data_IF_327685589136
#
_entry.id   IF_327685589136
#
_cell.length_a   1.000
_cell.length_b   1.000
_cell.length_c   1.000
_cell.angle_alpha   90.00
_cell.angle_beta   90.00
_cell.angle_gamma   90.00
#
_symmetry.space_group_name_H-M   'P 1'
#
loop_
_entity.id
_entity.type
_entity.pdbx_description
1 polymer ?
#
# COMPACT_ATOMS: atom_id res chain seq x y z
N UNK A 1 -12.41 -18.71 -1.01
CA UNK A 1 -12.29 -18.74 0.52
C UNK A 1 -10.49 -18.00 0.24
N UNK A 2 -10.41 -16.99 1.49
CA UNK A 2 -9.66 -16.39 1.34
C UNK A 2 -8.32 -16.54 2.76
N UNK A 3 -7.22 -17.07 2.51
CA UNK A 3 -6.77 -17.74 3.56
C UNK A 3 -5.39 -16.59 4.10
N UNK A 4 -5.64 -15.67 5.03
CA UNK A 4 -4.32 -14.85 5.52
C UNK A 4 -3.17 -15.07 6.41
N UNK A 5 -2.30 -15.16 6.15
CA UNK A 5 -0.67 -15.90 6.53
C UNK A 5 -0.15 -14.46 7.34
N UNK A 6 -0.30 -13.67 8.20
CA UNK A 6 0.84 -12.61 8.94
C UNK A 6 1.92 -13.30 8.95
N UNK A 7 3.02 -12.73 8.26
CA UNK A 7 4.69 -13.19 8.83
C UNK A 7 5.15 -12.42 9.94
N UNK A 8 4.86 -12.74 10.88
CA UNK A 8 4.86 -11.65 12.04
C UNK A 8 6.15 -11.97 13.01
N UNK A 9 6.76 -13.28 12.77
CA UNK A 9 7.67 -14.17 13.80
C UNK A 9 8.33 -14.18 13.00
N UNK A 10 10.12 -15.02 13.53
CA UNK A 10 11.06 -15.33 12.94
C UNK A 10 11.83 -14.61 12.01
N UNK A 11 11.95 -13.36 12.08
CA UNK A 11 12.72 -12.25 11.47
C UNK A 11 13.91 -12.63 11.75
N UNK A 12 14.91 -12.55 10.95
CA UNK A 12 16.33 -12.54 11.01
C UNK A 12 16.70 -11.02 10.19
N UNK A 13 17.88 -10.35 10.85
CA UNK A 13 18.40 -9.00 10.04
C UNK A 13 19.66 -9.27 10.04
N UNK A 14 20.66 -8.82 9.02
CA UNK A 14 21.64 -8.77 8.42
C UNK A 14 21.89 -7.34 7.95
N UNK A 15 23.23 -6.64 8.65
CA UNK A 15 23.43 -5.33 7.27
C UNK A 15 24.70 -5.90 6.54
N UNK A 16 24.48 -5.11 5.54
CA UNK A 16 25.61 -5.67 4.61
C UNK A 16 26.51 -4.68 4.18
N UNK A 17 27.28 -4.38 4.87
CA UNK A 17 28.38 -3.26 4.97
C UNK A 17 28.90 -2.83 3.48
N UNK A 18 29.33 -3.94 2.93
CA UNK A 18 30.06 -3.65 1.78
C UNK A 18 28.91 -3.91 0.39
N UNK A 19 27.67 -3.78 0.43
CA UNK A 19 26.75 -4.18 -0.30
C UNK A 19 26.85 -4.81 -1.14
N UNK A 20 27.52 -6.55 -0.92
CA UNK A 20 27.78 -7.73 -1.50
C UNK A 20 27.19 -8.83 -1.67
N UNK A 21 25.73 -8.57 -0.75
CA UNK A 21 25.06 -9.77 -0.58
C UNK A 21 24.45 -10.03 -1.85
N UNK A 22 23.64 -9.50 -3.05
CA UNK A 22 23.35 -9.57 -4.29
C UNK A 22 24.23 -10.47 -4.79
N UNK A 23 25.54 -10.02 -4.90
CA UNK A 23 26.68 -10.53 -5.88
C UNK A 23 27.64 -11.85 -5.08
N UNK A 24 27.33 -12.51 -3.87
CA UNK A 24 27.36 -13.58 -3.13
C UNK A 24 26.23 -14.51 -2.68
N UNK A 25 25.46 -14.03 -3.88
CA UNK A 25 23.89 -14.79 -3.22
C UNK A 25 23.36 -15.48 -2.07
N UNK A 26 23.15 -13.98 -0.86
CA UNK A 26 22.41 -13.98 0.22
C UNK A 26 20.87 -14.17 0.17
N UNK A 27 20.58 -14.00 -0.94
CA UNK A 27 18.83 -14.24 -1.07
C UNK A 27 18.86 -15.65 -1.33
N UNK A 28 19.90 -16.79 -1.89
CA UNK A 28 19.68 -18.06 -1.80
C UNK A 28 19.94 -18.76 -0.72
N UNK A 29 20.57 -18.27 0.08
CA UNK A 29 20.91 -18.65 1.34
C UNK A 29 19.57 -19.44 2.01
N UNK A 30 19.30 -20.69 2.58
CA UNK A 30 18.30 -21.14 3.22
C UNK A 30 18.91 -21.02 4.38
N UNK A 31 20.32 -21.73 4.55
CA UNK A 31 20.97 -21.35 6.24
C UNK A 31 22.22 -20.33 5.91
N UNK A 32 22.70 -19.83 7.31
CA UNK A 32 23.95 -19.04 7.04
C UNK A 32 24.98 -20.00 6.47
N UNK A 33 25.54 -19.84 5.51
CA UNK A 33 26.28 -20.21 4.91
C UNK A 33 27.47 -19.19 5.00
N UNK A 34 28.38 -19.44 6.10
CA UNK A 34 29.17 -18.52 6.69
C UNK A 34 30.35 -19.19 5.81
N UNK A 35 30.80 -19.69 5.14
CA UNK A 35 31.32 -20.38 3.80
C UNK A 35 31.79 -19.27 2.69
N UNK A 36 30.70 -18.50 2.66
CA UNK A 36 31.15 -17.43 1.37
C UNK A 36 31.74 -16.11 2.32
N UNK A 37 32.99 -15.89 2.04
CA UNK A 37 33.44 -14.74 2.15
C UNK A 37 33.53 -14.60 3.91
N UNK A 38 34.59 -14.36 4.66
CA UNK A 38 35.20 -14.11 5.84
C UNK A 38 34.99 -13.23 6.33
N UNK A 39 33.87 -11.89 5.90
CA UNK A 39 33.53 -11.18 6.55
C UNK A 39 31.83 -10.40 6.84
N UNK A 40 30.59 -11.37 6.81
CA UNK A 40 29.69 -11.53 6.93
C UNK A 40 28.97 -11.21 8.07
N UNK A 41 28.38 -10.33 8.79
CA UNK A 41 28.28 -9.99 10.29
C UNK A 41 27.00 -11.50 10.85
N UNK A 42 26.85 -11.87 11.72
CA UNK A 42 26.11 -13.10 11.81
C UNK A 42 24.72 -12.38 11.56
N UNK A 43 23.69 -13.17 10.92
CA UNK A 43 22.12 -12.80 11.22
C UNK A 43 21.90 -12.69 12.61
N UNK A 44 20.86 -11.69 12.61
CA UNK A 44 21.12 -11.35 14.32
C UNK A 44 18.75 -11.57 14.21
N UNK A 45 18.64 -12.27 15.24
CA UNK A 45 16.71 -12.22 15.82
C UNK A 45 16.31 -10.79 15.96
N UNK A 46 15.06 -11.02 15.23
CA UNK A 46 14.64 -9.73 15.08
C UNK A 46 13.10 -9.71 15.46
N UNK A 47 12.68 -9.27 16.68
CA UNK A 47 11.33 -9.50 17.62
C UNK A 47 10.35 -8.92 16.66
N UNK A 48 10.49 -7.58 16.43
CA UNK A 48 9.57 -7.09 15.88
C UNK A 48 9.69 -6.24 14.29
N UNK A 49 8.65 -6.06 13.02
CA UNK A 49 9.17 -5.14 12.19
C UNK A 49 8.73 -3.99 12.25
N UNK A 50 10.08 -2.88 12.39
CA UNK A 50 9.56 -1.41 12.60
C UNK A 50 11.10 -0.76 11.88
N UNK A 51 11.26 0.16 11.78
CA UNK A 51 11.84 1.25 11.47
C UNK A 51 13.17 0.59 12.20
N UNK A 52 14.94 0.73 12.11
CA UNK A 52 15.58 0.07 12.35
C UNK A 52 15.74 1.17 13.50
N UNK A 53 16.06 2.69 13.11
CA UNK A 53 16.34 3.27 14.17
C UNK A 53 15.74 3.17 15.77
N UNK A 54 14.26 3.34 15.44
CA UNK A 54 13.21 2.50 16.55
C UNK A 54 13.43 1.13 17.22
N UNK A 55 14.06 0.30 16.37
CA UNK A 55 15.11 -0.83 17.49
C UNK A 55 16.78 -1.22 18.06
N UNK A 56 17.36 -0.03 17.60
CA UNK A 56 18.36 -0.41 17.86
C UNK A 56 18.97 1.00 18.26
N UNK A 57 18.44 2.03 17.72
CA UNK A 57 18.93 3.39 18.01
C UNK A 57 18.58 4.06 19.61
N UNK A 58 19.67 4.52 20.37
CA UNK A 58 19.68 5.02 21.84
C UNK A 58 18.36 6.17 21.98
N UNK A 59 18.95 6.90 20.99
CA UNK A 59 17.58 8.24 20.71
C UNK A 59 17.34 8.29 19.30
N UNK A 60 16.29 7.54 18.78
CA UNK A 60 15.84 7.16 17.44
C UNK A 60 15.32 8.32 16.48
N UNK A 61 15.08 9.56 17.18
CA UNK A 61 14.89 10.69 16.49
C UNK A 61 16.06 12.15 16.49
N UNK A 62 17.11 12.00 17.07
CA UNK A 62 18.74 12.78 16.94
C UNK A 62 19.92 12.04 17.58
N UNK A 63 20.82 12.87 16.26
CA UNK A 63 21.68 11.94 16.38
C UNK A 63 22.44 11.79 15.40
N UNK A 64 23.72 11.58 15.10
CA UNK A 64 24.55 12.02 13.63
C UNK A 64 24.65 10.16 13.86
N UNK A 65 24.98 9.48 14.83
CA UNK A 65 24.99 7.92 14.85
C UNK A 65 23.53 7.40 14.05
N UNK A 66 22.43 8.17 13.82
CA UNK A 66 21.57 7.72 12.54
C UNK A 66 21.63 7.47 11.62
N UNK A 67 22.74 8.07 11.13
CA UNK A 67 23.24 7.78 9.70
C UNK A 67 23.55 6.34 9.51
N UNK A 68 24.22 5.61 10.86
CA UNK A 68 24.83 4.48 10.35
C UNK A 68 23.60 3.42 9.71
N UNK A 69 22.49 3.48 9.94
CA UNK A 69 21.17 3.10 9.50
C UNK A 69 21.64 3.09 7.73
N UNK A 70 21.92 4.13 7.53
CA UNK A 70 21.83 4.45 5.79
C UNK A 70 23.11 4.09 5.36
N UNK A 71 24.27 3.93 5.64
CA UNK A 71 25.43 3.80 5.10
C UNK A 71 25.02 2.29 4.13
N UNK A 72 24.19 1.31 4.38
CA UNK A 72 24.43 0.13 4.01
C UNK A 72 23.17 -0.49 4.24
N UNK A 73 22.84 -1.07 2.66
CA UNK A 73 21.44 -2.43 2.95
C UNK A 73 21.03 -3.06 3.86
N UNK A 74 20.06 -3.31 4.40
CA UNK A 74 19.94 -4.78 5.33
C UNK A 74 18.85 -5.70 4.49
N UNK A 75 19.97 -6.83 4.95
CA UNK A 75 18.94 -8.14 4.38
C UNK A 75 18.06 -8.70 6.01
N UNK A 76 16.68 -8.50 5.78
CA UNK A 76 15.61 -9.72 6.65
C UNK A 76 15.21 -10.80 5.57
N UNK A 77 15.75 -11.48 6.25
CA UNK A 77 14.90 -13.28 6.41
C UNK A 77 13.74 -13.89 6.98
N UNK A 78 12.70 -14.31 6.93
CA UNK A 78 11.89 -14.78 7.76
C UNK A 78 11.53 -16.96 6.95
N UNK A 79 11.65 -17.76 7.88
CA UNK A 79 10.61 -19.04 7.43
C UNK A 79 9.27 -18.98 8.13
N UNK A 80 9.05 -19.68 7.00
CA UNK A 80 7.14 -19.94 7.05
C UNK A 80 6.34 -21.52 6.70
N UNK A 81 5.51 -21.64 6.85
CA UNK A 81 4.95 -23.03 6.58
C UNK A 81 3.44 -22.30 5.73
N UNK A 82 3.45 -22.66 4.57
CA UNK A 82 2.81 -23.08 3.67
C UNK A 82 1.37 -24.18 3.62
N UNK A 83 0.16 -24.10 3.82
CA UNK A 83 -0.54 -25.17 4.23
C UNK A 83 -0.95 -26.05 2.68
N UNK A 84 -0.91 -27.54 2.46
CA UNK A 84 -1.14 -27.83 1.63
C UNK A 84 -2.73 -28.05 1.49
N UNK A 85 -2.99 -26.97 0.71
CA UNK A 85 -4.20 -26.62 0.04
C UNK A 85 -3.93 -26.48 -1.87
N UNK A 86 -5.71 -26.35 -2.00
CA UNK A 86 -5.50 -26.23 -3.47
C UNK A 86 -6.07 -24.35 -3.78
N UNK A 87 -5.37 -23.60 -4.27
CA UNK A 87 -5.46 -22.26 -4.34
C UNK A 87 -4.84 -22.13 -5.88
N UNK A 88 -6.35 -21.00 -6.26
CA UNK A 88 -6.28 -20.28 -7.50
C UNK A 88 -5.06 -19.31 -7.78
N UNK A 89 -5.03 -18.63 -6.59
CA UNK A 89 -3.72 -17.56 -6.59
C UNK A 89 -3.16 -17.56 -5.26
N UNK A 90 -1.85 -17.00 -4.79
CA UNK A 90 -1.00 -16.63 -3.74
C UNK A 90 -0.46 -15.35 -3.98
N UNK A 91 -0.68 -14.58 -2.54
CA UNK A 91 0.03 -13.30 -3.07
C UNK A 91 0.32 -12.51 -1.69
N UNK A 92 1.81 -12.48 -1.78
CA UNK A 92 2.69 -11.52 -0.98
C UNK A 92 2.45 -9.91 -0.48
N UNK A 93 2.08 -9.38 0.48
CA UNK A 93 1.49 -7.97 0.35
C UNK A 93 2.75 -7.68 1.35
N UNK A 94 2.81 -6.66 1.08
CA UNK A 94 3.53 -5.66 1.96
C UNK A 94 3.11 -4.08 2.18
N UNK A 95 2.41 -4.11 3.84
CA UNK A 95 2.03 -2.85 3.67
C UNK A 95 3.01 -1.58 3.54
N UNK A 96 4.22 -2.11 4.25
CA UNK A 96 5.31 -0.73 4.38
C UNK A 96 6.45 -1.25 4.31
N UNK A 97 7.35 -1.01 3.51
CA UNK A 97 9.04 -0.95 3.16
C UNK A 97 9.66 0.55 2.86
N UNK A 98 10.24 1.06 3.88
CA UNK A 98 11.09 2.21 4.11
C UNK A 98 12.67 2.24 3.37
N UNK A 99 13.41 2.62 2.47
CA UNK A 99 12.60 2.80 0.85
C UNK A 99 12.84 2.05 -0.43
N UNK A 100 13.76 1.62 -0.62
CA UNK A 100 14.16 0.46 -1.61
C UNK A 100 13.68 -0.75 -1.28
N UNK A 101 13.09 -1.88 -1.35
CA UNK A 101 13.01 -3.00 -1.26
C UNK A 101 13.25 -3.87 -2.27
N UNK A 102 14.15 -5.03 -2.19
CA UNK A 102 13.89 -6.17 -3.83
C UNK A 102 14.00 -7.23 -2.15
N UNK A 103 12.92 -8.45 -3.23
CA UNK A 103 12.39 -9.12 -2.46
C UNK A 103 12.38 -10.38 -3.13
N UNK A 104 12.86 -11.53 -2.45
CA UNK A 104 12.98 -12.93 -2.85
C UNK A 104 12.25 -13.95 -2.36
N UNK A 105 11.63 -14.74 -2.97
CA UNK A 105 10.77 -16.38 -2.23
C UNK A 105 11.77 -17.35 -2.67
N UNK A 106 12.25 -18.53 -1.55
CA UNK A 106 12.74 -19.67 -2.12
C UNK A 106 13.95 -19.28 -3.38
N UNK A 107 14.80 -18.28 -2.73
CA UNK A 107 15.58 -17.96 -3.70
C UNK A 107 15.37 -17.31 -5.01
N UNK A 108 14.25 -17.07 -5.85
CA UNK A 108 13.89 -16.64 -6.83
C UNK A 108 13.56 -15.10 -6.57
N UNK A 109 13.47 -14.56 -7.46
CA UNK A 109 13.29 -12.92 -7.33
C UNK A 109 11.94 -12.10 -7.46
N UNK A 110 11.35 -11.80 -6.81
CA UNK A 110 10.34 -11.11 -7.17
C UNK A 110 9.75 -10.25 -7.76
N UNK A 111 10.86 -9.33 -7.75
CA UNK A 111 10.58 -7.48 -7.43
C UNK A 111 11.15 -6.73 -7.33
N UNK A 112 11.22 -5.60 -7.16
CA UNK A 112 11.14 -4.12 -6.09
C UNK A 112 10.72 -3.35 -5.96
N UNK A 113 10.53 -3.06 -4.96
CA UNK A 113 9.60 -2.02 -4.72
C UNK A 113 10.41 -0.19 -4.41
N UNK A 114 9.67 0.87 -4.50
CA UNK A 114 10.70 1.70 -4.21
C UNK A 114 9.68 2.98 -3.59
N UNK A 115 9.74 3.62 -2.70
CA UNK A 115 8.04 4.47 -1.65
C UNK A 115 8.40 4.01 -0.04
N UNK A 116 7.50 4.29 0.60
CA UNK A 116 7.34 3.79 2.23
C UNK A 116 6.16 4.08 2.89
N UNK A 117 4.99 4.57 1.88
CA UNK A 117 4.15 4.53 2.35
C UNK A 117 2.85 4.08 2.02
N UNK A 118 3.33 3.42 0.55
CA UNK A 118 2.03 2.45 -0.48
C UNK A 118 2.26 0.90 -0.46
N UNK A 119 1.49 0.10 0.27
CA UNK A 119 1.91 -1.51 -0.02
C UNK A 119 2.15 -1.90 -1.37
N UNK A 120 2.40 -2.83 -1.46
CA UNK A 120 3.12 -3.40 -2.66
C UNK A 120 2.82 -5.22 -2.42
N UNK A 121 2.57 -5.85 -3.37
CA UNK A 121 2.51 -7.09 -3.50
C UNK A 121 3.31 -7.83 -4.83
N UNK A 122 2.70 -9.19 -4.21
CA UNK A 122 3.92 -10.11 -5.76
C UNK A 122 3.00 -10.96 -5.49
N UNK A 123 2.54 -11.71 -6.85
CA UNK A 123 2.08 -12.85 -7.18
C UNK A 123 3.01 -14.15 -6.84
N UNK A 124 2.73 -14.85 -5.96
CA UNK A 124 3.62 -16.13 -5.73
C UNK A 124 3.23 -17.47 -5.67
N UNK A 125 2.51 -17.59 -5.93
CA UNK A 125 1.67 -19.15 -6.96
C UNK A 125 2.71 -20.08 -6.80
N UNK A 126 3.22 -19.65 -8.36
CA UNK A 126 3.91 -20.56 -8.52
C UNK A 126 5.43 -20.96 -8.26
N UNK A 127 6.12 -20.05 -6.86
CA UNK A 127 6.81 -20.03 -6.57
C UNK A 127 6.70 -20.75 -4.83
N UNK A 128 5.85 -20.59 -4.57
CA UNK A 128 5.00 -21.52 -2.76
C UNK A 128 5.53 -22.77 -3.38
N UNK A 129 6.07 -23.70 -2.18
CA UNK A 129 5.92 -25.27 -2.53
C UNK A 129 5.19 -25.19 -0.98
N UNK A 130 4.08 -25.75 -1.48
CA UNK A 130 3.13 -26.16 -0.35
C UNK A 130 3.08 -27.48 0.67
N UNK A 131 2.47 -27.37 1.49
CA UNK A 131 2.69 -28.15 2.48
C UNK A 131 4.02 -28.38 3.19
N UNK A 132 4.89 -27.64 2.42
CA UNK A 132 6.80 -27.26 3.38
C UNK A 132 6.74 -25.80 4.07
N UNK A 133 8.12 -25.93 4.81
CA UNK A 133 8.71 -24.56 4.30
C UNK A 133 9.33 -23.70 3.44
N UNK A 134 9.20 -22.91 3.40
CA UNK A 134 9.33 -21.46 2.59
C UNK A 134 10.34 -20.86 3.25
N UNK A 135 11.09 -19.72 2.52
CA UNK A 135 11.98 -18.72 3.01
C UNK A 135 11.56 -17.27 2.11
N UNK A 136 11.36 -16.08 2.53
CA UNK A 136 11.30 -15.15 2.34
C UNK A 136 12.64 -14.17 2.76
N UNK A 137 13.19 -13.56 1.89
CA UNK A 137 14.44 -12.47 1.89
C UNK A 137 14.15 -11.24 1.32
N UNK A 138 14.71 -10.19 2.02
CA UNK A 138 13.90 -8.85 1.47
C UNK A 138 15.68 -7.56 1.77
N UNK A 139 16.14 -7.46 0.81
CA UNK A 139 17.00 -6.29 0.91
C UNK A 139 16.47 -5.17 0.92
N UNK A 140 16.65 -4.22 1.86
CA UNK A 140 15.80 -2.68 2.33
C UNK A 140 17.40 -1.92 2.59
N UNK A 141 16.78 -0.74 1.58
CA UNK A 141 18.37 0.73 1.93
C UNK A 141 17.19 1.56 1.37
N UNK A 142 17.66 2.59 2.63
CA UNK A 142 17.32 4.47 2.50
C UNK A 142 18.28 5.00 2.59
N UNK A 143 19.08 5.57 1.66
CA UNK A 143 20.04 6.11 1.15
C UNK A 143 20.15 7.64 1.92
N UNK A 144 21.29 7.90 2.48
CA UNK A 144 21.59 9.07 3.21
C UNK A 144 21.95 10.56 1.83
N UNK A 145 21.30 11.51 2.11
CA UNK A 145 21.46 12.48 1.41
C UNK A 145 22.65 12.85 1.39
N UNK A 146 24.00 12.99 0.19
CA UNK A 146 24.69 13.69 0.73
C UNK A 146 25.39 14.76 0.62
N UNK A 147 26.24 15.25 1.68
CA UNK A 147 26.99 16.38 1.97
C UNK A 147 27.41 16.84 0.44
N UNK A 148 27.49 17.58 0.07
CA UNK A 148 27.90 18.23 -0.96
C UNK A 148 28.91 19.59 -0.26
N UNK A 149 30.74 19.13 -0.13
CA UNK A 149 31.05 20.29 0.56
C UNK A 149 30.97 21.42 -0.54
N UNK A 150 31.09 22.92 0.31
CA UNK A 150 31.00 23.78 -0.84
C UNK A 150 32.34 24.30 -0.63
N UNK A 151 32.98 25.04 -1.45
CA UNK A 151 34.24 25.89 -1.39
C UNK A 151 34.35 26.89 -0.18
N UNK A 152 35.10 26.55 0.51
CA UNK A 152 35.49 27.42 1.88
C UNK A 152 35.05 28.60 2.17
N UNK A 153 34.70 29.48 1.29
CA UNK A 153 34.41 30.80 1.38
C UNK A 153 33.17 31.04 1.63
N UNK A 154 31.80 30.83 1.67
CA UNK A 154 30.39 30.55 2.67
C UNK A 154 30.14 29.44 3.44
N UNK A 155 30.60 30.17 4.57
CA UNK A 155 30.34 29.06 5.32
C UNK A 155 28.75 29.05 6.52
N UNK A 156 27.98 29.98 5.52
CA UNK A 156 26.56 29.92 5.52
C UNK A 156 25.52 29.43 5.41
N UNK A 157 26.07 28.26 4.06
CA UNK A 157 25.04 27.17 3.21
C UNK A 157 25.78 26.04 3.17
N UNK A 158 24.96 25.05 4.07
CA UNK A 158 25.92 24.01 3.65
C UNK A 158 24.66 23.37 2.52
N UNK A 159 25.11 23.18 1.43
CA UNK A 159 24.49 22.55 0.26
C UNK A 159 24.28 21.01 0.30
N UNK A 160 23.05 20.60 0.65
CA UNK A 160 23.30 19.19 0.71
C UNK A 160 21.96 18.86 -0.67
N UNK A 161 23.18 17.81 -1.06
CA UNK A 161 22.88 17.01 -2.15
C UNK A 161 21.19 16.18 -1.36
N UNK A 162 20.20 16.95 -2.25
CA UNK A 162 19.40 15.72 -1.81
C UNK A 162 19.05 14.32 -2.52
N UNK A 163 18.65 13.59 -2.49
CA UNK A 163 18.45 12.40 -3.18
C UNK A 163 16.74 12.24 -3.02
N UNK A 164 16.28 13.17 -2.83
CA UNK A 164 14.91 13.35 -3.13
C UNK A 164 13.83 11.93 -2.71
N UNK A 165 14.35 10.96 -2.00
CA UNK A 165 13.95 9.83 -1.54
C UNK A 165 12.47 9.87 -1.13
N UNK A 166 12.65 11.11 -0.42
CA UNK A 166 11.35 10.92 0.52
C UNK A 166 11.01 12.56 1.18
N UNK A 167 9.88 12.72 0.98
CA UNK A 167 9.12 14.05 1.07
C UNK A 167 8.85 14.63 2.58
N UNK A 168 10.29 14.51 3.23
CA UNK A 168 10.30 14.98 4.63
C UNK A 168 10.69 16.16 4.10
N UNK A 169 9.95 17.25 5.50
CA UNK A 169 10.00 18.55 5.08
C UNK A 169 11.98 18.76 6.40
N UNK A 170 12.75 19.24 5.08
CA UNK A 170 14.08 19.69 5.55
C UNK A 170 13.83 21.29 5.62
N UNK A 171 14.27 22.08 6.40
CA UNK A 171 14.86 23.33 6.75
C UNK A 171 16.50 23.13 6.91
N UNK A 172 17.19 23.50 6.28
CA UNK A 172 19.01 23.31 6.51
C UNK A 172 18.90 24.77 7.39
N UNK A 173 17.86 25.27 7.53
CA UNK A 173 17.96 26.73 8.24
C UNK A 173 17.10 26.98 9.76
N UNK A 174 16.69 25.58 9.59
CA UNK A 174 15.97 24.94 10.92
C UNK A 174 16.89 24.63 12.13
N UNK A 175 16.75 25.07 13.42
CA UNK A 175 17.27 24.08 14.57
C UNK A 175 17.43 22.99 14.85
N UNK A 176 16.59 22.23 13.86
CA UNK A 176 16.20 20.67 13.96
C UNK A 176 17.31 19.81 13.27
N UNK A 177 18.56 19.74 13.57
CA UNK A 177 19.20 18.97 11.92
C UNK A 177 18.84 17.51 11.92
N UNK A 178 18.40 17.11 10.47
CA UNK A 178 18.02 15.73 10.39
C UNK A 178 18.78 15.20 9.72
N UNK A 179 19.01 14.37 10.76
CA UNK A 179 20.20 13.14 11.10
C UNK A 179 19.21 11.96 11.27
N UNK A 180 17.64 11.92 10.76
CA UNK A 180 17.19 10.96 11.02
C UNK A 180 16.65 10.49 9.01
N UNK A 181 16.99 9.46 8.66
CA UNK A 181 16.51 8.96 7.63
C UNK A 181 15.71 7.46 7.55
N UNK A 182 14.74 7.21 7.95
CA UNK A 182 14.39 5.90 8.38
C UNK A 182 14.13 4.93 7.28
N UNK A 183 14.55 3.67 7.93
CA UNK A 183 15.18 2.46 7.29
C UNK A 183 14.19 1.06 7.69
N UNK A 184 13.73 0.20 6.80
CA UNK A 184 12.96 -1.11 7.45
C UNK A 184 11.44 -1.17 6.63
N UNK A 185 11.41 -2.67 7.43
CA UNK A 185 10.16 -3.28 7.10
C UNK A 185 9.33 -2.82 8.29
N UNK A 186 8.36 -2.13 8.21
CA UNK A 186 7.70 -1.00 9.37
C UNK A 186 6.28 -1.39 9.33
N UNK A 187 5.76 -2.34 8.36
CA UNK A 187 4.07 -2.50 8.25
C UNK A 187 4.02 -3.99 8.59
N UNK A 188 2.86 -4.70 7.87
CA UNK A 188 2.86 -6.19 7.41
C UNK A 188 3.30 -6.66 6.64
N UNK A 189 3.79 -7.79 6.77
CA UNK A 189 4.12 -9.31 5.57
C UNK A 189 2.79 -10.16 5.87
N UNK A 190 2.39 -10.31 4.86
CA UNK A 190 1.36 -11.28 4.41
C UNK A 190 1.21 -11.89 3.84
N UNK A 191 1.28 -13.22 3.77
CA UNK A 191 0.86 -14.44 2.52
C UNK A 191 -1.15 -14.58 2.55
N UNK A 192 -1.36 -14.01 1.09
CA UNK A 192 -2.85 -14.23 1.34
C UNK A 192 -3.08 -15.18 -0.08
N UNK A 193 -3.90 -16.62 0.51
CA UNK A 193 -4.41 -17.61 -0.39
C UNK A 193 -5.23 -17.90 -0.42
N UNK A 194 -5.91 -17.58 -1.99
CA UNK A 194 -7.14 -17.37 -2.49
C UNK A 194 -7.56 -18.95 -2.90
N UNK A 195 -8.56 -19.49 -2.73
CA UNK A 195 -9.33 -20.83 -3.19
C UNK A 195 -9.26 -20.73 -4.45
N UNK A 196 -10.57 -19.35 -4.71
CA UNK A 196 -11.14 -19.25 -5.82
C UNK A 196 -11.93 -18.00 -6.11
N UNK A 197 -11.52 -16.85 -6.85
CA UNK A 197 -12.11 -15.70 -7.17
C UNK A 197 -12.20 -14.89 -5.81
N UNK A 198 -11.31 -14.00 -5.79
CA UNK A 198 -11.45 -12.89 -4.92
C UNK A 198 -11.43 -11.16 -5.70
N UNK A 199 -12.68 -10.08 -5.55
CA UNK A 199 -12.60 -9.11 -5.57
C UNK A 199 -11.46 -8.44 -5.35
N UNK A 200 -10.59 -7.21 -6.13
CA UNK A 200 -9.44 -6.35 -5.33
C UNK A 200 -9.99 -6.01 -4.63
N UNK A 201 -9.13 -4.67 -3.84
CA UNK A 201 -9.61 -3.70 -2.67
C UNK A 201 -10.12 -2.97 -3.74
N UNK A 202 -8.97 -2.23 -4.78
CA UNK A 202 -9.08 -1.13 -5.34
C UNK A 202 -10.33 -1.36 -6.37
N UNK A 203 -11.90 -0.27 -6.28
CA UNK A 203 -13.13 -0.05 -6.53
C UNK A 203 -13.05 1.08 -7.62
N UNK A 204 -12.94 1.10 -8.61
CA UNK A 204 -13.47 2.91 -9.20
C UNK A 204 -14.82 2.96 -9.52
N UNK A 205 -15.50 3.81 -8.41
CA UNK A 205 -16.81 4.15 -8.72
C UNK A 205 -16.83 5.39 -9.18
N UNK A 206 -17.46 5.66 -10.16
CA UNK A 206 -17.72 6.96 -10.92
C UNK A 206 -19.60 7.45 -11.13
N UNK A 207 -19.93 8.80 -10.93
CA UNK A 207 -21.72 8.72 -11.42
C UNK A 207 -21.70 10.05 -12.25
N UNK A 208 -22.38 10.04 -12.85
CA UNK A 208 -23.05 11.40 -13.47
C UNK A 208 -24.43 11.69 -12.91
N UNK A 209 -24.54 13.26 -12.70
CA UNK A 209 -25.74 13.26 -11.91
C UNK A 209 -26.98 14.24 -13.50
N UNK A 210 -28.29 13.69 -13.04
CA UNK A 210 -29.18 14.85 -14.32
C UNK A 210 -29.35 16.12 -13.50
N UNK A 211 -29.76 16.58 -14.94
CA UNK A 211 -29.11 18.39 -14.18
C UNK A 211 -30.18 18.98 -13.37
N UNK A 212 -31.05 17.96 -12.62
CA UNK A 212 -32.52 18.37 -11.40
C UNK A 212 -31.66 17.45 -10.21
N UNK A 213 -30.38 16.89 -10.38
CA UNK A 213 -29.68 16.30 -9.39
C UNK A 213 -30.41 15.68 -8.59
N UNK A 214 -31.50 14.92 -9.17
CA UNK A 214 -32.50 13.82 -8.84
C UNK A 214 -32.07 12.23 -8.83
N UNK A 215 -31.31 12.50 -10.37
CA UNK A 215 -31.02 10.56 -10.74
C UNK A 215 -29.20 10.51 -10.67
N UNK A 216 -28.87 9.44 -10.43
CA UNK A 216 -27.51 9.23 -10.89
C UNK A 216 -27.40 8.02 -12.14
N UNK A 217 -26.72 8.21 -12.62
CA UNK A 217 -26.15 7.15 -13.30
C UNK A 217 -24.63 6.66 -12.53
N UNK A 218 -24.80 5.28 -12.31
CA UNK A 218 -23.70 5.01 -11.30
C UNK A 218 -22.65 3.92 -12.28
N UNK A 219 -21.45 4.33 -12.24
CA UNK A 219 -20.54 3.35 -12.67
C UNK A 219 -19.51 2.35 -12.07
N UNK A 220 -19.13 1.31 -11.82
CA UNK A 220 -18.66 0.79 -11.34
C UNK A 220 -17.96 -0.54 -11.72
N UNK A 221 -16.18 -0.05 -11.69
CA UNK A 221 -15.23 -0.84 -12.15
C UNK A 221 -14.35 -1.77 -11.18
N UNK A 222 -14.23 -2.80 -11.15
CA UNK A 222 -13.15 -3.67 -10.33
C UNK A 222 -12.28 -4.78 -10.70
N UNK A 223 -11.38 -4.97 -9.98
CA UNK A 223 -10.82 -6.70 -11.03
C UNK A 223 -11.09 -7.57 -10.01
N UNK A 224 -11.33 -8.95 -10.58
CA UNK A 224 -11.01 -10.12 -9.19
C UNK A 224 -10.07 -11.05 -10.18
N UNK A 225 -9.45 -11.92 -9.02
CA UNK A 225 -8.54 -12.21 -9.76
C UNK A 225 -8.84 -14.24 -9.18
N UNK A 226 -7.81 -14.87 -9.40
CA UNK A 226 -8.06 -16.50 -9.07
C UNK A 226 -9.30 -17.12 -9.50
N UNK A 227 -9.37 -16.12 -10.72
CA UNK A 227 -10.49 -16.99 -11.22
C UNK A 227 -10.13 -18.38 -12.31
N UNK A 228 -11.57 -18.95 -12.08
CA UNK A 228 -10.65 -20.28 -13.24
C UNK A 228 -11.19 -19.85 -14.62
N UNK A 229 -10.48 -19.90 -15.79
CA UNK A 229 -10.83 -19.71 -17.21
C UNK A 229 -11.90 -20.66 -17.27
N UNK A 230 -12.84 -20.42 -18.31
CA UNK A 230 -14.17 -20.54 -18.89
C UNK A 230 -15.29 -21.01 -18.46
N UNK A 231 -15.04 -20.53 -16.47
CA UNK A 231 -16.23 -20.92 -15.81
C UNK A 231 -16.79 -19.05 -15.77
N UNK A 232 -18.48 -19.62 -15.37
CA UNK A 232 -18.82 -17.54 -15.42
C UNK A 232 -19.36 -17.72 -14.39
N UNK A 233 -19.37 -16.67 -14.13
CA UNK A 233 -18.83 -15.35 -12.46
C UNK A 233 -20.16 -14.30 -12.85
N UNK A 234 -21.29 -14.72 -12.02
CA UNK A 234 -22.37 -13.47 -11.14
C UNK A 234 -21.14 -12.71 -10.75
N UNK A 235 -21.49 -11.12 -11.12
CA UNK A 235 -20.82 -9.84 -9.97
C UNK A 235 -22.28 -8.95 -9.93
N UNK A 236 -22.73 -8.82 -8.71
CA UNK A 236 -23.84 -8.22 -8.22
C UNK A 236 -22.84 -6.90 -7.70
N UNK A 237 -24.25 -5.67 -8.20
CA UNK A 237 -23.58 -4.51 -7.35
C UNK A 237 -24.63 -4.28 -7.12
N UNK A 238 -24.89 -3.63 -5.77
CA UNK A 238 -26.16 -3.15 -4.54
C UNK A 238 -25.48 -1.96 -4.28
N UNK A 239 -26.53 -0.88 -4.58
CA UNK A 239 -26.81 0.24 -3.92
C UNK A 239 -27.51 0.42 -3.11
N UNK A 240 -26.97 1.16 -1.49
CA UNK A 240 -27.92 1.21 -0.73
C UNK A 240 -27.88 2.72 0.17
N UNK A 241 -28.39 3.37 0.80
CA UNK A 241 -28.69 4.38 1.59
C UNK A 241 -27.99 3.90 2.51
N UNK A 242 -26.82 4.69 3.63
CA UNK A 242 -26.04 3.66 4.45
C UNK A 242 -26.78 3.71 6.17
N UNK A 243 -28.02 5.30 5.86
CA UNK A 243 -28.76 5.35 7.56
C UNK A 243 -29.55 4.57 7.19
N UNK A 244 -30.46 4.25 6.17
CA UNK A 244 -31.71 3.61 6.29
C UNK A 244 -31.64 2.27 5.78
N UNK A 245 -30.68 2.36 5.05
CA UNK A 245 -30.53 0.52 4.61
C UNK A 245 -31.14 0.15 3.64
N UNK A 246 -31.70 1.37 2.88
CA UNK A 246 -32.78 1.42 1.60
C UNK A 246 -31.92 1.04 0.71
N UNK A 247 -32.48 -0.12 -0.11
CA UNK A 247 -31.92 -0.21 -1.28
C UNK A 247 -32.11 0.70 -2.30
N UNK A 248 -31.16 1.50 -3.16
CA UNK A 248 -31.26 2.24 -4.30
C UNK A 248 -31.66 1.72 -5.86
N UNK A 249 -30.57 0.76 -5.94
CA UNK A 249 -30.58 0.24 -7.29
C UNK A 249 -29.43 -1.16 -7.06
N UNK A 250 -30.03 -2.31 -7.45
CA UNK A 250 -28.91 -3.32 -7.94
C UNK A 250 -29.35 -4.30 -9.41
N UNK A 251 -27.96 -4.58 -10.02
CA UNK A 251 -27.81 -5.26 -10.96
C UNK A 251 -26.95 -6.32 -10.79
N UNK A 252 -27.21 -7.43 -11.39
CA UNK A 252 -26.18 -8.28 -11.36
C UNK A 252 -25.77 -8.62 -13.10
N UNK A 253 -24.31 -8.85 -13.18
CA UNK A 253 -23.98 -9.02 -14.51
C UNK A 253 -23.21 -10.44 -14.99
N UNK A 254 -23.16 -10.94 -15.79
CA UNK A 254 -22.75 -12.32 -16.22
C UNK A 254 -21.28 -12.36 -16.79
N UNK A 255 -20.38 -13.00 -16.27
CA UNK A 255 -18.79 -12.62 -17.26
C UNK A 255 -17.70 -14.21 -17.28
N UNK A 256 -17.78 -14.72 -18.37
CA UNK A 256 -17.09 -15.47 -18.54
C UNK A 256 -15.91 -15.28 -18.51
N UNK A 257 -14.88 -15.88 -17.35
CA UNK A 257 -13.63 -15.88 -17.18
C UNK A 257 -12.90 -16.27 -18.24
N UNK A 258 -11.91 -15.18 -19.22
CA UNK A 258 -11.17 -15.85 -20.12
C UNK A 258 -9.60 -16.11 -19.42
N UNK A 259 -9.49 -15.42 -18.29
CA UNK A 259 -8.05 -15.81 -17.77
C UNK A 259 -8.15 -15.67 -16.01
N UNK A 260 -7.33 -16.07 -15.36
CA UNK A 260 -7.54 -15.73 -13.56
C UNK A 260 -7.79 -14.46 -13.18
N UNK A 261 -6.92 -13.02 -14.25
CA UNK A 261 -7.57 -11.81 -14.17
C UNK A 261 -8.50 -11.40 -14.90
N UNK A 262 -9.37 -11.07 -14.26
CA UNK A 262 -10.52 -10.15 -15.36
C UNK A 262 -11.12 -8.83 -14.56
N UNK A 263 -11.43 -8.16 -15.46
CA UNK A 263 -12.43 -7.07 -15.04
C UNK A 263 -13.71 -6.72 -15.23
N UNK A 264 -14.37 -6.44 -14.33
CA UNK A 264 -15.81 -6.13 -14.27
C UNK A 264 -16.57 -4.78 -14.38
N UNK A 265 -17.58 -4.86 -15.13
CA UNK A 265 -18.27 -3.32 -14.88
C UNK A 265 -19.28 -3.28 -14.86
N UNK A 266 -20.12 -2.76 -14.07
CA UNK A 266 -21.31 -2.83 -14.01
C UNK A 266 -21.91 -0.86 -14.00
N UNK A 267 -22.72 -0.44 -14.63
CA UNK A 267 -23.90 0.43 -15.08
C UNK A 267 -25.01 0.37 -14.23
N UNK A 268 -25.23 1.05 -13.71
CA UNK A 268 -26.20 1.12 -12.02
C UNK A 268 -27.33 2.36 -12.52
N UNK A 269 -28.64 2.96 -12.44
CA UNK A 269 -29.28 3.73 -12.64
C UNK A 269 -29.83 3.80 -11.23
N UNK A 270 -29.49 5.27 -10.61
CA UNK A 270 -30.18 5.34 -8.80
C UNK A 270 -31.22 6.55 -9.00
N UNK A 271 -32.32 6.19 -8.61
CA UNK A 271 -33.32 7.31 -9.06
C UNK A 271 -33.55 7.99 -7.12
N UNK A 272 -34.38 9.78 -7.15
CA UNK A 272 -34.37 10.13 -5.67
C UNK A 272 -32.84 10.25 -4.85
N UNK A 273 -32.23 10.55 -5.88
CA UNK A 273 -30.96 10.91 -4.96
C UNK A 273 -30.60 11.95 -3.78
N UNK A 274 -30.40 11.74 -2.76
CA UNK A 274 -29.81 12.85 -1.46
C UNK A 274 -28.58 12.67 -1.84
N UNK A 275 -28.11 14.37 -2.42
CA UNK A 275 -27.23 14.65 -2.23
C UNK A 275 -26.04 15.30 -0.86
N UNK A 276 -25.20 14.67 -0.87
CA UNK A 276 -24.05 15.08 0.31
C UNK A 276 -24.13 16.59 0.32
N UNK A 277 -23.87 17.17 2.07
CA UNK A 277 -23.57 18.36 2.12
C UNK A 277 -22.59 18.57 3.23
N UNK A 278 -21.68 19.95 3.07
CA UNK A 278 -21.55 20.13 4.44
C UNK A 278 -22.61 20.25 5.65
N UNK A 279 -21.98 20.11 6.73
CA UNK A 279 -22.54 20.76 8.01
C UNK A 279 -24.03 21.58 8.26
N UNK A 280 -22.84 22.64 7.90
CA UNK A 280 -23.97 24.25 7.45
C UNK A 280 -24.47 24.31 6.16
N UNK A 281 -24.50 23.45 5.59
CA UNK A 281 -25.53 23.73 4.55
C UNK A 281 -26.56 22.19 4.21
N UNK A 282 -26.10 21.05 4.89
CA UNK A 282 -27.29 20.43 4.94
C UNK A 282 -27.01 18.96 5.55
N UNK A 283 -27.49 18.23 5.69
CA UNK A 283 -26.99 16.30 5.86
C UNK A 283 -26.00 15.94 4.64
N UNK A 284 -24.56 15.39 5.52
CA UNK A 284 -23.84 14.22 4.58
C UNK A 284 -24.63 12.87 4.40
N UNK A 285 -25.04 13.08 3.33
CA UNK A 285 -26.28 11.52 3.02
C UNK A 285 -24.93 10.91 2.45
N UNK A 286 -24.67 9.44 3.09
CA UNK A 286 -23.84 8.79 2.61
C UNK A 286 -24.45 7.21 1.65
N UNK A 287 -23.93 6.71 1.13
CA UNK A 287 -24.26 5.53 0.21
C UNK A 287 -23.53 4.66 0.29
N UNK A 288 -23.39 2.79 0.09
CA UNK A 288 -23.06 2.37 0.32
C UNK A 288 -23.41 1.06 -0.90
N UNK A 289 -22.21 1.08 -1.59
CA UNK A 289 -22.01 0.00 -2.69
C UNK A 289 -21.29 -1.21 -2.38
N UNK A 290 -22.10 -2.44 -1.98
CA UNK A 290 -22.42 -3.62 -1.96
C UNK A 290 -21.74 -5.06 -3.39
N UNK A 291 -20.87 -4.87 -3.60
CA UNK A 291 -19.91 -6.07 -4.61
C UNK A 291 -20.12 -6.92 -3.88
N UNK A 292 -20.46 -8.13 -5.11
CA UNK A 292 -20.63 -9.72 -4.84
C UNK A 292 -20.00 -10.34 -5.60
N UNK A 293 -19.18 -10.86 -5.82
CA UNK A 293 -18.75 -12.08 -6.89
C UNK A 293 -19.27 -13.42 -6.08
N UNK A 294 -20.12 -13.92 -7.29
CA UNK A 294 -20.41 -15.19 -7.35
C UNK A 294 -20.41 -16.30 -8.27
N UNK A 295 -20.09 -17.64 -7.87
CA UNK A 295 -19.99 -18.81 -8.83
C UNK A 295 -21.71 -19.67 -8.50
N UNK A 296 -22.64 -19.89 -9.29
CA UNK A 296 -23.75 -20.63 -8.91
C UNK A 296 -24.39 -19.86 -7.83
N UNK A 297 -24.48 -20.84 -6.63
CA UNK A 297 -24.86 -20.50 -5.69
C UNK A 297 -24.04 -19.99 -4.16
N UNK A 298 -22.21 -19.89 -4.73
CA UNK A 298 -21.47 -19.82 -4.07
C UNK A 298 -20.79 -18.28 -3.62
N UNK A 299 -21.03 -17.45 -2.96
CA UNK A 299 -20.41 -16.46 -2.99
C UNK A 299 -18.83 -16.62 -2.47
N UNK A 300 -18.46 -16.11 -3.64
CA UNK A 300 -17.07 -16.08 -3.53
C UNK A 300 -15.88 -14.70 -2.71
N UNK A 301 -16.27 -14.06 -2.79
CA UNK A 301 -15.88 -12.59 -2.38
C UNK A 301 -17.01 -11.40 -2.21
N UNK A 302 -16.57 -10.74 -1.37
CA UNK A 302 -17.88 -9.38 -1.10
C UNK A 302 -16.89 -8.26 -0.51
N UNK A 303 -17.31 -7.25 -1.27
CA UNK A 303 -16.61 -5.37 -0.72
C UNK A 303 -17.40 -5.01 -0.62
N UNK A 304 -17.26 -4.07 0.42
CA UNK A 304 -18.41 -2.45 0.55
C UNK A 304 -17.33 -0.92 0.45
N UNK A 305 -18.07 -0.40 -0.52
CA UNK A 305 -17.44 0.77 -0.57
C UNK A 305 -18.56 1.85 0.08
N UNK A 306 -18.08 3.02 0.80
CA UNK A 306 -18.96 4.17 1.22
C UNK A 306 -18.47 5.06 0.33
N UNK A 307 -19.41 5.80 -0.35
CA UNK A 307 -19.79 6.85 -1.51
C UNK A 307 -20.59 8.08 -1.12
N UNK A 308 -20.71 9.15 -1.66
CA UNK A 308 -21.81 9.98 -2.00
C UNK A 308 -21.80 10.58 -3.36
N UNK A 309 -23.39 10.92 -3.76
CA UNK A 309 -23.40 12.02 -4.63
C UNK A 309 -23.36 13.74 -4.43
N UNK A 310 -22.65 13.92 -4.73
CA UNK A 310 -22.41 15.87 -4.91
C UNK A 310 -21.91 16.05 -5.93
N UNK A 311 -22.59 17.57 -6.62
CA UNK A 311 -22.23 18.79 -7.66
C UNK A 311 -21.18 19.39 -7.26
N UNK A 312 -19.83 19.21 -7.77
CA UNK A 312 -18.68 20.37 -7.27
C UNK A 312 -18.43 21.37 -8.57
N UNK A 313 -18.30 22.16 -8.16
CA UNK A 313 -17.94 22.91 -9.93
C UNK A 313 -16.81 24.17 -9.00
N UNK A 314 -15.81 24.04 -9.66
CA UNK A 314 -15.12 25.22 -9.21
C UNK A 314 -14.69 26.38 -10.47
N UNK A 315 -14.98 27.34 -9.92
CA UNK A 315 -14.97 28.69 -11.30
C UNK A 315 -13.88 29.28 -10.66
N UNK A 316 -12.46 29.47 -11.70
CA UNK A 316 -11.44 29.84 -11.74
C UNK A 316 -10.64 30.91 -12.83
N UNK A 317 -10.67 31.83 -12.55
CA UNK A 317 -10.01 32.76 -13.30
C UNK A 317 -8.49 33.25 -12.71
N UNK A 318 -8.17 34.30 -13.38
CA UNK A 318 -6.85 35.37 -13.02
C UNK A 318 -6.80 35.84 -11.76
N UNK A 319 -8.09 36.23 -11.17
CA UNK A 319 -8.37 37.02 -9.90
C UNK A 319 -9.26 36.50 -8.76
N UNK A 320 -9.76 35.42 -9.04
CA UNK A 320 -11.01 34.61 -8.15
C UNK A 320 -11.45 32.97 -8.51
N UNK A 321 -11.03 32.00 -7.60
CA UNK A 321 -11.59 31.11 -6.80
C UNK A 321 -12.53 30.92 -6.28
N UNK A 322 -13.66 29.98 -7.07
CA UNK A 322 -14.90 30.11 -6.06
C UNK A 322 -15.70 28.82 -6.38
N UNK A 323 -15.99 28.11 -5.50
CA UNK A 323 -16.21 26.68 -5.31
C UNK A 323 -18.21 26.74 -4.78
N UNK A 324 -18.30 25.88 -5.79
CA UNK A 324 -20.15 25.23 -5.96
C UNK A 324 -19.92 23.84 -5.01
N UNK A 325 -21.19 23.86 -4.20
CA UNK A 325 -21.86 22.23 -3.75
C UNK A 325 -22.49 22.59 -4.22
N UNK A 326 -23.41 21.52 -4.94
CA UNK A 326 -25.30 21.02 -5.80
C UNK A 326 -25.32 22.63 -5.39
N UNK A 327 -25.12 23.56 -6.63
CA UNK A 327 -25.13 24.55 -6.80
C UNK A 327 -25.28 25.55 -5.69
N UNK A 328 -24.98 25.74 -4.54
CA UNK A 328 -24.85 26.50 -3.38
C UNK A 328 -23.30 26.66 -3.72
N UNK A 329 -23.11 28.49 -3.56
CA UNK A 329 -21.69 28.72 -3.32
C UNK A 329 -21.34 28.35 -1.71
N UNK A 330 -19.79 27.47 -1.70
CA UNK A 330 -18.97 27.20 -0.90
C UNK A 330 -17.67 27.90 -0.21
N UNK A 331 -18.11 28.58 0.93
CA UNK A 331 -17.00 29.12 1.48
C UNK A 331 -15.78 28.00 2.16
N UNK A 332 -15.20 27.98 1.67
CA UNK A 332 -13.96 26.76 2.08
C UNK A 332 -13.03 27.61 3.33
N UNK A 333 -13.16 26.53 4.25
CA UNK A 333 -12.59 27.00 6.03
C UNK A 333 -11.75 25.62 5.74
N UNK A 334 -10.77 25.67 6.18
CA UNK A 334 -9.21 24.69 6.38
C UNK A 334 -8.04 25.61 7.58
N UNK A 335 -7.20 24.11 7.35
CA UNK A 335 -5.77 24.55 8.52
C UNK A 335 -5.31 23.58 7.74
N UNK A 336 -3.74 24.04 8.12
CA UNK A 336 -2.75 22.99 7.79
C UNK A 336 -2.93 21.73 9.21
N UNK A 337 -2.73 20.70 8.52
CA UNK A 337 -2.31 19.84 9.61
C UNK A 337 -0.89 18.86 9.27
N UNK A 338 -0.41 18.75 9.88
CA UNK A 338 1.21 18.11 9.81
C UNK A 338 1.15 17.05 10.67
N UNK A 339 1.66 15.82 10.47
CA UNK A 339 1.25 14.40 10.84
C UNK A 339 2.28 14.52 11.74
N UNK A 340 2.09 13.58 12.74
CA UNK A 340 3.40 13.17 13.37
C UNK A 340 4.32 12.93 12.76
N UNK A 341 4.07 11.87 12.25
CA UNK A 341 5.45 11.28 11.37
C UNK A 341 6.25 12.45 10.75
N UNK A 342 5.92 13.34 10.21
CA UNK A 342 6.41 14.42 8.82
C UNK A 342 8.00 15.12 9.01
N UNK A 343 8.05 14.83 10.66
CA UNK A 343 9.69 15.24 11.11
C UNK A 343 10.57 14.27 11.06
N UNK A 344 9.83 13.54 11.52
CA UNK A 344 10.54 11.71 11.61
C UNK A 344 10.42 10.95 10.83
N UNK A 345 9.46 10.82 10.12
CA UNK A 345 8.60 9.97 8.92
C UNK A 345 8.51 8.59 9.80
N UNK A 346 8.74 8.36 10.87
CA UNK A 346 8.48 7.57 11.97
C UNK A 346 7.14 7.41 12.52
N UNK A 347 6.19 6.30 13.10
CA UNK A 347 5.42 5.85 13.18
C UNK A 347 5.35 5.19 14.47
#
# INVERSE_FOLDING_TARGET
METRIELKQGWKILQDVHDTGEKTGLYAAREADTSVGSQVSEWEELEELKHLQLIYARQPYFGRELRYFNQAPWWYKTEFEVPDQKVTDAVLKFTNVDYYGKVWINGEFLGEHEGYSAPFSFNVKDKLVFGEKNYLIVKVSSPWDDEVELDAQDSRTTLVKRNMVKGTYEHSDTFIQRDVNPVGIYGKVELILTEEGVLEDQTDLKYELDPDVRKADVYVETEARGLKSGETYDFNVKIREKESGLIKAEKTVQIMAEKAETGFKCELKVEDVRLWSTWDHGYPWMYQAELTLSRGKDILSSRTTNFAFRDIQIERNEKITRFWLNNRKLYIRGTSYFPDCYISAMT
#
